data_IF_823932194916
#
_entry.id   IF_823932194916
#
_cell.length_a   1.000
_cell.length_b   1.000
_cell.length_c   1.000
_cell.angle_alpha   90.00
_cell.angle_beta   90.00
_cell.angle_gamma   90.00
#
_symmetry.space_group_name_H-M   'P 1'
#
loop_
_entity.id
_entity.type
_entity.pdbx_description
1 polymer ?
#
# COMPACT_ATOMS: atom_id res chain seq x y z
N UNK A 1 -4.19 19.45 -6.44
CA UNK A 1 -5.87 18.13 -7.03
C UNK A 1 -6.80 18.92 -5.51
N UNK A 2 -7.70 18.42 -6.34
CA UNK A 2 -8.56 18.41 -4.82
C UNK A 2 -10.14 17.59 -5.50
N UNK A 3 -10.22 17.20 -4.18
CA UNK A 3 -11.39 16.04 -4.01
C UNK A 3 -12.84 17.09 -4.09
N UNK A 4 -13.74 17.23 -4.69
CA UNK A 4 -15.40 17.66 -4.09
C UNK A 4 -15.69 16.99 -2.76
N UNK A 5 -16.31 17.56 -1.78
CA UNK A 5 -16.44 16.95 -0.65
C UNK A 5 -17.33 16.00 -0.35
N UNK A 6 -17.66 15.03 0.06
CA UNK A 6 -18.24 13.69 0.03
C UNK A 6 -18.36 13.16 -1.27
N UNK A 7 -17.07 12.90 -1.70
CA UNK A 7 -16.77 11.83 -2.79
C UNK A 7 -15.51 10.63 -2.31
N UNK A 8 -15.71 9.66 -2.88
CA UNK A 8 -15.07 8.87 -2.97
C UNK A 8 -14.04 8.79 -3.96
N UNK A 9 -12.83 8.82 -3.32
CA UNK A 9 -11.36 8.32 -4.59
C UNK A 9 -10.49 7.90 -4.13
N UNK A 10 -9.48 6.86 -5.08
CA UNK A 10 -8.06 6.30 -4.90
C UNK A 10 -6.85 7.84 -5.38
N UNK A 11 -6.15 6.92 -4.27
CA UNK A 11 -5.07 8.50 -4.33
C UNK A 11 -3.66 7.62 -4.29
N UNK A 12 -2.46 7.86 -5.11
CA UNK A 12 -1.07 7.11 -5.18
C UNK A 12 -0.53 8.65 -5.54
N UNK A 13 0.90 8.31 -3.66
CA UNK A 13 1.99 9.17 -4.60
C UNK A 13 2.97 8.40 -4.71
N UNK A 14 4.07 8.85 -5.81
CA UNK A 14 4.95 7.97 -5.87
C UNK A 14 6.37 8.53 -5.56
N UNK A 15 7.45 7.63 -5.21
CA UNK A 15 8.96 8.71 -4.90
C UNK A 15 9.37 7.45 -5.13
N UNK A 16 10.40 8.02 -5.71
CA UNK A 16 11.88 7.08 -6.85
C UNK A 16 12.93 7.62 -5.84
N UNK A 17 13.66 6.85 -5.60
CA UNK A 17 14.87 7.28 -4.70
C UNK A 17 15.05 8.23 -3.78
N UNK A 18 13.76 8.40 -3.23
CA UNK A 18 13.61 9.36 -1.75
C UNK A 18 13.56 10.66 -2.72
N UNK A 19 12.89 10.92 -4.11
CA UNK A 19 12.26 12.09 -4.80
C UNK A 19 11.03 11.63 -5.38
N UNK A 20 9.89 12.75 -4.52
CA UNK A 20 8.73 13.15 -5.39
C UNK A 20 8.67 12.64 -7.21
N UNK A 21 8.06 11.93 -7.45
CA UNK A 21 8.10 11.80 -9.19
C UNK A 21 6.92 11.71 -9.48
N UNK A 22 5.41 12.02 -8.65
CA UNK A 22 4.20 12.06 -9.22
C UNK A 22 2.73 11.69 -8.30
N UNK A 23 1.94 12.40 -8.43
CA UNK A 23 0.51 11.75 -7.74
C UNK A 23 -0.49 11.38 -8.69
N UNK A 24 -1.16 10.42 -8.46
CA UNK A 24 -2.14 9.97 -9.33
C UNK A 24 -3.67 10.52 -8.54
N UNK A 25 -4.93 10.87 -9.02
CA UNK A 25 -6.16 10.85 -8.31
C UNK A 25 -7.19 10.26 -9.37
N UNK A 26 -7.91 9.67 -8.80
CA UNK A 26 -9.01 8.87 -9.63
C UNK A 26 -10.10 9.14 -8.69
N UNK A 27 -11.40 10.19 -8.93
CA UNK A 27 -12.85 10.09 -8.35
C UNK A 27 -13.35 8.62 -8.55
N UNK A 28 -13.97 8.35 -7.88
CA UNK A 28 -14.53 6.97 -7.76
C UNK A 28 -15.66 7.44 -8.46
N UNK A 29 -16.14 6.68 -9.43
CA UNK A 29 -17.38 6.93 -10.12
C UNK A 29 -18.01 5.50 -10.16
N UNK A 30 -19.60 5.20 -9.12
CA UNK A 30 -19.79 3.81 -9.07
C UNK A 30 -18.32 2.75 -8.28
N UNK A 31 -18.88 1.37 -9.15
CA UNK A 31 -17.83 0.45 -9.07
C UNK A 31 -16.48 0.32 -8.82
N UNK A 32 -15.94 0.55 -7.66
CA UNK A 32 -14.50 0.30 -7.45
C UNK A 32 -13.87 -0.79 -7.18
N UNK A 33 -12.48 -1.35 -7.70
CA UNK A 33 -12.10 -2.74 -6.55
C UNK A 33 -11.76 -2.90 -5.45
N UNK A 34 -11.89 -3.17 -4.59
CA UNK A 34 -11.69 -2.28 -3.14
C UNK A 34 -9.94 -2.40 -3.16
N UNK A 35 -9.73 -3.68 -3.89
CA UNK A 35 -8.14 -4.20 -3.74
C UNK A 35 -7.65 -3.65 -4.79
N UNK A 36 -7.84 -2.53 -5.66
CA UNK A 36 -7.14 -1.80 -6.68
C UNK A 36 -5.93 -1.67 -6.40
N UNK A 37 -5.25 -0.72 -5.08
CA UNK A 37 -4.15 -0.47 -4.98
C UNK A 37 -3.26 -1.99 -5.17
N UNK A 38 -3.90 -3.05 -4.48
CA UNK A 38 -3.00 -4.18 -4.23
C UNK A 38 -3.10 -5.07 -5.53
N UNK A 39 -4.11 -5.38 -6.41
CA UNK A 39 -4.06 -5.88 -7.92
C UNK A 39 -3.07 -4.82 -8.32
N UNK A 40 -2.94 -3.44 -8.03
CA UNK A 40 -1.53 -2.50 -8.83
C UNK A 40 -0.52 -2.79 -8.62
N UNK A 41 0.08 -2.96 -7.57
CA UNK A 41 1.11 -3.22 -7.07
C UNK A 41 1.84 -4.97 -7.15
N UNK A 42 0.58 -5.76 -7.28
CA UNK A 42 1.61 -7.43 -7.32
C UNK A 42 1.22 -7.50 -8.62
N UNK A 43 0.91 -6.86 -9.55
CA UNK A 43 0.94 -6.95 -10.96
C UNK A 43 2.03 -7.02 -11.69
N UNK A 44 2.55 -7.98 -12.63
CA UNK A 44 3.49 -8.35 -13.61
C UNK A 44 4.03 -7.34 -13.72
N UNK A 45 3.66 -5.91 -13.51
CA UNK A 45 4.74 -5.13 -14.36
C UNK A 45 5.26 -4.33 -13.15
N UNK A 46 4.78 -4.90 -11.65
CA UNK A 46 5.76 -4.14 -10.54
C UNK A 46 6.48 -5.03 -9.73
N UNK A 47 5.72 -5.90 -8.84
CA UNK A 47 6.45 -7.00 -8.01
C UNK A 47 5.95 -8.23 -8.29
N UNK A 48 5.44 -8.73 -9.46
CA UNK A 48 5.18 -9.26 -9.99
C UNK A 48 5.10 -10.34 -8.92
N UNK A 49 3.84 -10.79 -8.07
CA UNK A 49 3.52 -11.81 -7.32
C UNK A 49 1.58 -11.79 -7.01
N UNK A 50 1.37 -12.51 -8.29
CA UNK A 50 -0.35 -12.53 -8.43
C UNK A 50 -1.20 -13.16 -7.21
N UNK A 51 -0.45 -13.95 -6.34
CA UNK A 51 -0.67 -14.44 -5.60
C UNK A 51 -1.11 -14.11 -4.58
N UNK A 52 -0.07 -12.43 -4.34
CA UNK A 52 -0.83 -12.15 -3.45
C UNK A 52 -1.78 -10.51 -3.70
N UNK A 53 -2.30 -10.69 -4.72
CA UNK A 53 -3.79 -9.63 -4.77
C UNK A 53 -4.59 -10.16 -3.98
N UNK A 54 -5.35 -11.26 -3.75
CA UNK A 54 -6.30 -11.11 -3.00
C UNK A 54 -6.17 -11.56 -1.52
N UNK A 55 -6.72 -10.49 -0.82
CA UNK A 55 -5.92 -10.44 1.08
C UNK A 55 -6.55 -11.59 1.45
N UNK A 56 -7.73 -12.41 1.13
CA UNK A 56 -8.42 -13.49 1.35
C UNK A 56 -7.17 -15.11 1.52
N UNK A 57 -6.38 -14.54 0.60
CA UNK A 57 -5.57 -15.95 0.03
C UNK A 57 -4.19 -15.55 0.00
N UNK A 58 -3.72 -14.26 0.61
CA UNK A 58 -2.38 -13.65 1.11
C UNK A 58 -2.35 -14.20 2.50
N UNK A 59 -2.92 -14.66 3.23
CA UNK A 59 -2.33 -15.34 4.69
C UNK A 59 -0.39 -15.72 4.57
N UNK A 60 0.03 -15.36 5.80
CA UNK A 60 0.72 -16.42 6.12
C UNK A 60 0.42 -16.93 7.51
N UNK A 61 1.45 -17.13 8.01
CA UNK A 61 1.44 -18.09 9.84
C UNK A 61 1.60 -17.31 10.80
N UNK A 62 0.95 -16.75 11.91
CA UNK A 62 0.87 -16.26 12.98
C UNK A 62 2.28 -15.60 13.22
N UNK A 63 3.44 -17.50 13.49
CA UNK A 63 4.95 -16.90 13.31
C UNK A 63 5.22 -15.81 12.38
N UNK A 64 5.47 -16.13 11.15
CA UNK A 64 5.94 -15.53 10.04
C UNK A 64 5.27 -13.54 10.24
N UNK A 65 4.17 -13.69 10.73
CA UNK A 65 3.37 -12.07 10.68
C UNK A 65 4.02 -11.91 12.20
N UNK A 66 4.57 -12.21 13.27
CA UNK A 66 5.30 -11.78 14.25
C UNK A 66 6.54 -11.39 14.21
N UNK A 67 7.64 -12.52 13.35
CA UNK A 67 8.45 -12.67 13.00
C UNK A 67 9.10 -10.92 11.83
N UNK A 68 8.15 -10.72 10.63
CA UNK A 68 7.88 -9.57 10.28
C UNK A 68 7.79 -8.30 10.60
N UNK A 69 7.03 -8.20 11.83
CA UNK A 69 6.32 -7.17 12.49
C UNK A 69 7.37 -7.18 13.80
N UNK A 70 7.60 -8.23 14.29
CA UNK A 70 9.97 -7.17 14.85
C UNK A 70 10.72 -6.67 14.58
N UNK A 71 10.89 -7.87 13.01
CA UNK A 71 11.97 -7.49 12.13
C UNK A 71 11.77 -5.68 11.48
N UNK A 72 10.41 -5.20 11.56
CA UNK A 72 9.99 -4.15 11.10
C UNK A 72 10.28 -3.03 11.94
N UNK A 73 9.65 -3.24 13.30
CA UNK A 73 10.34 -2.47 14.84
C UNK A 73 11.38 -2.35 15.40
N UNK A 74 12.26 -3.03 14.54
CA UNK A 74 13.76 -3.03 14.99
C UNK A 74 14.03 -2.49 14.36
N UNK A 75 14.15 -2.65 12.76
CA UNK A 75 14.89 -1.58 11.56
C UNK A 75 14.31 -0.24 11.44
N UNK A 76 13.12 -0.05 12.14
CA UNK A 76 12.07 1.25 12.02
C UNK A 76 12.61 2.47 13.02
N UNK A 77 13.52 1.74 13.96
CA UNK A 77 13.74 2.18 15.38
C UNK A 77 14.83 3.37 15.60
N UNK A 78 15.01 3.59 14.14
CA UNK A 78 15.76 5.23 14.43
C UNK A 78 15.30 6.35 13.79
N UNK A 79 13.61 5.80 13.25
CA UNK A 79 12.95 6.64 12.39
C UNK A 79 11.61 7.27 12.98
N UNK A 80 11.56 6.94 14.27
CA UNK A 80 10.42 6.49 15.10
C UNK A 80 10.17 7.79 15.64
N UNK A 81 9.65 9.01 15.31
CA UNK A 81 9.01 10.22 15.83
C UNK A 81 8.26 10.27 17.25
N UNK A 82 7.87 8.97 17.47
CA UNK A 82 6.98 8.53 18.94
C UNK A 82 7.34 8.24 19.76
N UNK A 83 8.67 7.73 19.55
CA UNK A 83 9.66 6.87 20.95
C UNK A 83 9.74 8.90 21.89
N UNK A 84 9.42 8.42 22.88
CA UNK A 84 10.05 9.32 24.11
C UNK A 84 11.47 8.39 24.61
#
# INVERSE_FOLDING_TARGET
MVVPSKKSYFYVEIVINGKYSGKLLHIIEGNFPLQFGRMMLASKAILNIPNRIDWKECKISPDEELQAAEYFRKNFKEYDFTKK
#
